data_IF_841612376771
#
_entry.id   IF_841612376771
#
_cell.length_a   1.000
_cell.length_b   1.000
_cell.length_c   1.000
_cell.angle_alpha   90.00
_cell.angle_beta   90.00
_cell.angle_gamma   90.00
#
_symmetry.space_group_name_H-M   'P 1'
#
loop_
_entity.id
_entity.type
_entity.pdbx_description
1 polymer ?
#
# COMPACT_ATOMS: atom_id res chain seq x y z
N UNK A 1 4.07 21.14 5.62
CA UNK A 1 2.16 21.40 6.87
C UNK A 1 2.25 19.86 7.32
N UNK A 2 2.06 19.56 8.74
CA UNK A 2 1.84 18.22 8.71
C UNK A 2 0.76 17.48 7.85
N UNK A 3 0.67 16.00 7.85
CA UNK A 3 -0.25 15.87 6.74
C UNK A 3 -1.25 15.73 7.73
N UNK A 4 -2.63 16.14 8.07
CA UNK A 4 -3.63 16.02 8.58
C UNK A 4 -4.70 14.79 8.52
N UNK A 5 -4.78 14.46 7.57
CA UNK A 5 -5.31 13.19 7.56
C UNK A 5 -4.81 12.67 5.87
N UNK A 6 -4.74 11.21 5.90
CA UNK A 6 -4.66 10.34 4.30
C UNK A 6 -5.68 9.78 4.12
N UNK A 7 -6.31 10.01 3.21
CA UNK A 7 -7.56 8.81 2.61
C UNK A 7 -7.39 9.36 1.14
N UNK A 8 -8.80 8.65 0.39
CA UNK A 8 -8.42 8.06 -1.08
C UNK A 8 -8.48 9.85 -1.61
N UNK A 9 -9.06 11.03 -1.44
CA UNK A 9 -8.91 12.10 -1.82
C UNK A 9 -7.55 12.54 -1.73
N UNK A 10 -6.83 12.46 -0.29
CA UNK A 10 -5.72 13.19 -0.51
C UNK A 10 -4.84 12.12 -1.30
N UNK A 11 -4.44 10.82 -1.49
CA UNK A 11 -4.08 10.02 -2.33
C UNK A 11 -3.85 10.02 -3.86
N UNK A 12 -5.21 10.52 -4.31
CA UNK A 12 -5.62 10.70 -5.54
C UNK A 12 -5.07 12.15 -5.68
N UNK A 13 -4.37 13.31 -5.07
CA UNK A 13 -4.23 14.26 -5.35
C UNK A 13 -2.56 14.54 -4.59
N UNK A 14 -2.48 13.64 -4.20
CA UNK A 14 -0.86 13.51 -3.25
C UNK A 14 0.33 12.50 -3.43
N UNK A 15 -0.31 11.27 -3.43
CA UNK A 15 0.65 10.31 -3.62
C UNK A 15 1.27 9.88 -4.78
N UNK A 16 2.63 9.77 -4.45
CA UNK A 16 3.56 8.90 -5.57
C UNK A 16 3.75 7.67 -5.15
N UNK A 17 3.97 6.59 -5.80
CA UNK A 17 4.80 4.78 -5.44
C UNK A 17 5.87 4.71 -6.21
N UNK A 18 6.98 4.18 -5.08
CA UNK A 18 8.33 3.71 -5.47
C UNK A 18 8.03 2.17 -5.49
N UNK A 19 9.28 1.67 -6.77
CA UNK A 19 9.00 0.14 -6.75
C UNK A 19 9.93 -0.12 -5.45
N UNK A 20 9.82 -1.20 -5.31
CA UNK A 20 10.41 -2.18 -3.68
C UNK A 20 10.85 -2.91 -4.15
N UNK A 21 10.34 -3.92 -5.14
CA UNK A 21 10.59 -5.04 -5.50
C UNK A 21 9.60 -5.63 -7.12
N UNK A 22 10.78 -6.47 -7.82
CA UNK A 22 9.67 -6.79 -8.81
C UNK A 22 10.54 -8.25 -9.10
N UNK A 23 9.85 -9.31 -9.14
CA UNK A 23 9.91 -10.52 -9.59
C UNK A 23 9.21 -10.73 -10.36
N UNK A 24 9.90 -11.97 -11.31
CA UNK A 24 9.15 -12.71 -12.87
C UNK A 24 9.33 -13.66 -12.69
N UNK A 25 7.89 -14.51 -12.25
CA UNK A 25 7.86 -15.78 -11.82
C UNK A 25 7.33 -16.34 -13.18
N UNK A 26 8.23 -18.16 -13.65
CA UNK A 26 7.52 -18.71 -14.49
C UNK A 26 5.88 -18.59 -14.97
N UNK A 27 4.97 -18.15 -13.52
CA UNK A 27 3.50 -18.38 -14.08
C UNK A 27 2.71 -17.28 -13.36
N UNK A 28 4.12 -15.99 -12.97
CA UNK A 28 3.52 -14.57 -12.20
C UNK A 28 4.43 -13.89 -12.48
N UNK A 29 3.75 -12.53 -11.87
CA UNK A 29 4.49 -11.41 -12.12
C UNK A 29 4.16 -10.90 -10.81
N UNK A 30 4.95 -10.01 -9.82
CA UNK A 30 5.07 -9.82 -8.12
C UNK A 30 5.70 -8.76 -8.19
N UNK A 31 5.00 -7.95 -8.14
CA UNK A 31 5.04 -5.95 -8.14
C UNK A 31 4.71 -5.45 -6.35
N UNK A 32 6.02 -5.17 -6.05
CA UNK A 32 5.49 -4.42 -4.77
C UNK A 32 5.82 -2.98 -4.86
N UNK A 33 5.18 -1.75 -4.35
CA UNK A 33 5.45 -0.39 -4.49
C UNK A 33 4.99 0.52 -2.73
N UNK A 34 5.62 1.28 -2.75
CA UNK A 34 5.33 1.87 -1.29
C UNK A 34 5.29 3.13 -1.75
N UNK A 35 3.85 3.83 -0.96
CA UNK A 35 3.74 4.45 -1.20
C UNK A 35 3.98 6.07 -0.61
N UNK A 36 4.49 7.13 -1.44
CA UNK A 36 4.78 8.20 -1.14
C UNK A 36 3.87 9.31 -0.79
N UNK A 37 4.43 10.49 -0.56
CA UNK A 37 3.84 11.93 -0.29
C UNK A 37 5.00 12.43 -1.03
N UNK A 38 4.26 13.01 -2.65
CA UNK A 38 4.75 13.51 -3.71
C UNK A 38 5.07 14.78 -3.38
N UNK A 39 4.44 15.42 -2.83
CA UNK A 39 5.39 17.01 -2.11
C UNK A 39 6.54 17.39 -1.18
N UNK A 40 6.92 15.81 -0.13
CA UNK A 40 8.16 16.03 0.47
C UNK A 40 8.90 14.47 0.08
N UNK A 41 8.54 13.59 -0.40
CA UNK A 41 8.91 12.10 -1.52
C UNK A 41 8.74 11.17 -0.31
N UNK A 42 8.61 11.61 1.28
CA UNK A 42 8.25 10.56 2.49
C UNK A 42 7.73 9.54 2.12
N UNK A 43 8.08 8.54 2.33
CA UNK A 43 7.02 7.00 2.68
C UNK A 43 5.98 7.27 3.43
N UNK A 44 4.52 7.69 2.99
CA UNK A 44 3.75 7.21 4.30
C UNK A 44 3.10 6.68 5.35
N UNK A 45 3.76 5.09 5.33
CA UNK A 45 3.62 3.96 5.91
C UNK A 45 2.59 3.01 5.11
N UNK A 46 2.52 3.23 3.82
CA UNK A 46 1.40 2.46 3.04
C UNK A 46 2.28 1.60 2.00
N UNK A 47 1.65 0.17 1.85
CA UNK A 47 2.43 -0.16 0.46
C UNK A 47 1.23 -1.23 -0.27
N UNK A 48 2.07 -1.45 -1.68
CA UNK A 48 0.81 -2.49 -1.67
C UNK A 48 1.82 -3.83 -3.33
N UNK A 49 1.13 -4.47 -3.25
CA UNK A 49 1.38 -5.53 -3.91
C UNK A 49 0.60 -6.03 -4.94
N UNK A 50 1.20 -6.08 -6.50
CA UNK A 50 -0.01 -6.38 -7.34
C UNK A 50 0.88 -7.85 -8.14
N UNK A 51 0.04 -8.86 -7.65
CA UNK A 51 0.14 -9.88 -8.15
C UNK A 51 -0.26 -10.38 -9.96
N UNK A 52 0.21 -10.55 -10.27
CA UNK A 52 -0.55 -11.08 -12.27
C UNK A 52 -0.07 -12.04 -12.46
N UNK A 53 -1.08 -13.54 -13.14
CA UNK A 53 -0.83 -14.42 -13.21
C UNK A 53 -0.98 -14.90 -14.61
N UNK A 54 0.29 -15.47 -15.37
CA UNK A 54 0.30 -15.70 -17.17
C UNK A 54 -0.64 -17.13 -17.33
N UNK A 55 -1.06 -16.43 -18.79
CA UNK A 55 -2.26 -17.28 -19.23
C UNK A 55 -1.68 -18.74 -19.29
N UNK A 56 -1.30 -19.35 -18.58
CA UNK A 56 -0.78 -21.19 -18.59
C UNK A 56 -2.02 -21.76 -17.85
N UNK A 57 -1.75 -23.28 -18.41
CA UNK A 57 -2.68 -24.11 -18.02
C UNK A 57 -2.49 -24.23 -16.37
N UNK A 58 -1.25 -23.45 -16.12
CA UNK A 58 -1.35 -24.22 -13.94
C UNK A 58 -1.99 -23.25 -13.35
N UNK A 59 -2.30 -21.73 -13.83
CA UNK A 59 -3.16 -20.75 -13.31
C UNK A 59 -4.64 -21.12 -12.84
N UNK A 60 -5.22 -22.04 -13.48
CA UNK A 60 -6.34 -21.70 -14.03
C UNK A 60 -7.24 -20.86 -13.97
N UNK A 61 -7.83 -20.18 -12.65
CA UNK A 61 -9.27 -19.61 -13.38
C UNK A 61 -8.64 -18.41 -13.46
N UNK A 62 -7.29 -18.05 -12.40
CA UNK A 62 -6.68 -16.73 -12.04
C UNK A 62 -5.68 -16.69 -12.91
N UNK A 63 -5.58 -17.77 -14.48
CA UNK A 63 -4.96 -17.48 -15.44
C UNK A 63 -5.36 -15.57 -16.66
N UNK A 64 -4.35 -14.82 -16.42
CA UNK A 64 -4.67 -13.67 -17.07
C UNK A 64 -5.39 -12.15 -15.60
N UNK A 65 -5.64 -12.99 -14.81
CA UNK A 65 -6.25 -12.18 -13.72
C UNK A 65 -4.87 -11.53 -12.97
N UNK A 66 -5.14 -10.69 -12.21
CA UNK A 66 -3.99 -8.98 -11.55
C UNK A 66 -5.34 -9.22 -9.87
N UNK A 67 -4.29 -9.32 -9.19
CA UNK A 67 -4.64 -9.54 -7.52
C UNK A 67 -3.56 -7.81 -6.21
N UNK A 68 -4.44 -7.54 -6.05
CA UNK A 68 -4.17 -5.93 -5.69
C UNK A 68 -4.61 -6.14 -3.65
N UNK A 69 -2.57 -6.57 -3.31
CA UNK A 69 -3.11 -6.79 -1.75
C UNK A 69 -2.44 -5.38 -0.73
N UNK A 70 -2.73 -4.59 -0.03
CA UNK A 70 -1.95 -3.54 0.62
C UNK A 70 -1.52 -4.36 1.86
N UNK A 71 -0.32 -3.35 2.55
CA UNK A 71 0.08 -3.57 3.28
C UNK A 71 0.40 -2.05 4.15
N UNK A 72 0.45 -1.95 5.66
CA UNK A 72 0.62 -0.88 6.25
C UNK A 72 1.89 -1.21 7.53
N UNK A 73 3.06 -0.31 7.30
CA UNK A 73 4.02 -0.49 8.32
C UNK A 73 3.49 -0.83 9.65
N UNK A 74 4.27 -1.76 10.60
CA UNK A 74 4.18 -2.24 11.53
C UNK A 74 2.59 -3.03 11.49
N UNK A 75 2.08 -3.28 10.43
CA UNK A 75 1.38 -4.40 10.49
C UNK A 75 1.12 -5.73 9.38
N UNK A 76 1.58 -6.64 10.18
CA UNK A 76 2.26 -8.13 9.56
C UNK A 76 1.26 -8.64 8.37
N UNK A 77 0.26 -8.02 8.52
CA UNK A 77 -0.99 -8.87 7.61
C UNK A 77 -1.23 -8.46 6.65
N UNK A 78 -1.46 -8.50 5.23
CA UNK A 78 -1.70 -8.33 4.00
C UNK A 78 -3.31 -8.19 3.80
N UNK A 79 -3.58 -6.81 3.47
CA UNK A 79 -4.72 -6.27 3.45
C UNK A 79 -5.97 -6.70 1.91
N UNK A 80 -6.99 -7.14 2.33
CA UNK A 80 -7.42 -7.17 0.21
C UNK A 80 -7.88 -5.85 -0.14
N UNK A 81 -8.04 -4.68 0.68
CA UNK A 81 -8.68 -3.23 0.32
C UNK A 81 -7.64 -2.03 0.65
N UNK A 82 -7.92 -1.05 -0.26
CA UNK A 82 -7.75 0.15 0.46
C UNK A 82 -8.04 0.93 1.88
N UNK A 83 -9.44 0.35 1.92
CA UNK A 83 -9.82 1.34 2.97
C UNK A 83 -9.81 0.43 4.50
N UNK A 84 -9.46 -0.88 4.58
CA UNK A 84 -9.24 -1.28 6.00
C UNK A 84 -7.51 -0.61 5.93
N UNK A 85 -6.84 -0.70 4.89
CA UNK A 85 -5.30 -0.53 5.04
C UNK A 85 -4.98 1.06 5.43
N UNK A 86 -5.96 2.23 5.63
CA UNK A 86 -6.32 3.37 5.07
C UNK A 86 -6.85 3.78 7.04
N UNK A 87 -8.07 2.67 7.58
CA UNK A 87 -8.54 2.52 8.33
C UNK A 87 -6.94 2.50 9.48
N UNK A 88 -6.17 1.32 9.23
CA UNK A 88 -5.13 0.58 10.33
C UNK A 88 -4.02 1.54 9.98
N UNK A 89 -4.02 2.31 9.39
CA UNK A 89 -2.69 4.06 8.71
C UNK A 89 -3.12 5.13 9.81
N UNK A 90 -4.49 5.15 9.99
CA UNK A 90 -5.13 6.17 11.05
C UNK A 90 -5.09 5.69 11.96
N UNK A 91 -5.29 4.86 12.69
CA UNK A 91 -5.45 4.02 14.22
C UNK A 91 -4.12 4.21 14.38
N UNK A 92 -2.70 3.48 14.18
CA UNK A 92 -1.21 3.92 13.88
C UNK A 92 -0.66 4.99 14.08
N UNK A 93 -1.32 6.50 13.37
CA UNK A 93 -0.89 7.24 13.06
C UNK A 93 -1.58 8.20 14.52
N UNK A 94 -2.63 7.60 15.00
CA UNK A 94 -3.60 8.18 16.58
C UNK A 94 -2.43 7.75 17.54
N UNK A 95 -1.74 6.46 17.46
CA UNK A 95 -1.13 6.37 18.67
C UNK A 95 0.41 6.81 18.75
N UNK A 96 0.54 7.22 16.98
CA UNK A 96 2.11 7.95 17.47
C UNK A 96 2.00 9.36 17.35
N UNK A 97 1.08 9.94 17.64
CA UNK A 97 0.80 11.32 17.70
C UNK A 97 1.69 10.95 19.43
N UNK A 98 2.64 11.38 19.88
CA UNK A 98 3.08 11.89 21.07
C UNK A 98 1.71 12.63 21.66
N UNK A 99 1.59 12.14 23.14
CA UNK A 99 0.64 13.35 23.76
C UNK A 99 1.19 14.65 24.31
N UNK A 100 1.41 15.09 23.15
CA UNK A 100 1.56 16.51 23.14
C UNK A 100 1.02 17.41 22.50
N UNK A 101 0.29 18.38 23.46
CA UNK A 101 -0.80 19.68 23.52
C UNK A 101 -1.48 19.94 24.50
N UNK A 102 -0.78 19.30 25.99
CA UNK A 102 -1.02 19.76 27.07
C UNK A 102 -0.12 20.53 27.57
N UNK A 103 0.12 21.91 27.60
CA UNK A 103 1.40 22.40 28.65
C UNK A 103 1.16 24.17 27.76
#
# INVERSE_FOLDING_TARGET
>A
MPIERIDRDWIAQHAATQLVFHANMGDRHLLQRRVLDRRDGRPIGLRYADTSYKRTKRNGDLAGTSVRTWSVEGHDQALATLDEALEILHVQRLGALPAAARG
#
